data_IF_467023173610
#
_entry.id   IF_467023173610
#
_cell.length_a   1.000
_cell.length_b   1.000
_cell.length_c   1.000
_cell.angle_alpha   90.00
_cell.angle_beta   90.00
_cell.angle_gamma   90.00
#
_symmetry.space_group_name_H-M   'P 1'
#
loop_
_entity.id
_entity.type
_entity.pdbx_description
1 polymer ?
#
# COMPACT_ATOMS: atom_id res chain seq x y z
N UNK A 1 31.04 32.04 -20.84
CA UNK A 1 29.85 30.66 -20.69
C UNK A 1 30.58 29.54 -19.56
N UNK A 2 30.25 29.86 -18.33
CA UNK A 2 30.87 29.40 -16.85
C UNK A 2 29.87 28.28 -16.77
N UNK A 3 30.57 27.27 -16.83
CA UNK A 3 29.62 25.86 -16.52
C UNK A 3 29.78 25.85 -14.27
N UNK A 4 28.80 25.70 -14.00
CA UNK A 4 28.18 25.97 -12.51
C UNK A 4 28.67 24.88 -11.97
N UNK A 5 29.97 24.34 -11.45
CA UNK A 5 29.99 23.24 -10.75
C UNK A 5 28.86 23.09 -9.28
N UNK A 6 27.30 22.38 -9.53
CA UNK A 6 27.11 21.57 -8.79
C UNK A 6 28.06 21.05 -7.88
N UNK A 7 28.48 21.30 -6.86
CA UNK A 7 28.99 20.47 -5.87
C UNK A 7 28.16 19.15 -5.59
N UNK A 8 27.96 18.12 -5.52
CA UNK A 8 27.74 16.98 -5.00
C UNK A 8 27.69 17.04 -3.43
N UNK A 9 27.01 17.60 -2.80
CA UNK A 9 26.57 17.48 -1.58
C UNK A 9 27.20 15.81 -0.71
N UNK A 10 28.29 16.11 -0.25
CA UNK A 10 29.15 14.95 0.45
C UNK A 10 28.54 14.27 1.32
N UNK A 11 27.91 13.05 1.23
CA UNK A 11 26.74 12.03 1.85
C UNK A 11 27.63 11.76 3.70
N UNK A 12 26.65 12.08 4.42
CA UNK A 12 27.83 11.80 5.31
C UNK A 12 28.21 10.29 5.65
N UNK A 13 29.35 10.87 6.48
CA UNK A 13 29.63 9.18 6.80
C UNK A 13 28.79 8.12 6.92
N UNK A 14 28.10 8.39 7.93
CA UNK A 14 26.76 7.58 8.98
C UNK A 14 25.68 6.98 7.95
N UNK A 15 25.70 7.61 6.86
CA UNK A 15 24.62 7.02 5.78
C UNK A 15 25.51 6.50 4.44
N UNK A 16 26.25 5.69 4.57
CA UNK A 16 26.99 4.73 4.31
C UNK A 16 26.71 3.85 4.89
N UNK A 17 26.76 3.92 5.95
CA UNK A 17 27.38 2.49 7.38
C UNK A 17 25.99 1.69 7.21
N UNK A 18 25.09 2.93 7.19
CA UNK A 18 23.38 2.29 7.04
C UNK A 18 22.83 1.75 5.66
N UNK A 19 23.63 2.24 4.82
CA UNK A 19 22.73 1.93 3.10
C UNK A 19 23.51 0.35 3.31
N UNK A 20 25.10 0.35 3.70
CA UNK A 20 25.72 -0.97 3.70
C UNK A 20 25.33 -1.79 4.14
N UNK A 21 24.77 -1.97 5.46
CA UNK A 21 24.59 -2.61 6.63
C UNK A 21 22.46 -3.02 6.05
N UNK A 22 21.72 -2.17 5.51
CA UNK A 22 21.01 -2.54 5.12
C UNK A 22 20.69 -3.65 4.09
N UNK A 23 21.65 -2.89 3.19
CA UNK A 23 22.08 -4.12 1.99
C UNK A 23 22.68 -5.17 2.22
N UNK A 24 23.72 -5.46 3.28
CA UNK A 24 23.96 -6.91 3.82
C UNK A 24 22.61 -7.22 4.41
N UNK A 25 22.19 -7.01 5.38
CA UNK A 25 20.91 -8.05 6.06
C UNK A 25 19.74 -8.33 4.60
N UNK A 26 19.38 -7.61 3.82
CA UNK A 26 18.64 -7.25 2.88
C UNK A 26 19.30 -8.98 1.99
N UNK A 27 20.38 -9.14 1.50
CA UNK A 27 21.02 -9.77 1.19
C UNK A 27 20.93 -11.16 2.02
N UNK A 28 21.42 -11.09 3.03
CA UNK A 28 20.94 -12.43 4.00
C UNK A 28 19.51 -13.25 4.31
N UNK A 29 18.43 -12.02 3.98
CA UNK A 29 16.94 -12.66 3.99
C UNK A 29 17.08 -13.08 2.71
N UNK A 30 17.41 -12.54 1.81
CA UNK A 30 17.38 -12.99 0.03
C UNK A 30 18.16 -14.41 0.03
N UNK A 31 19.36 -14.65 0.70
CA UNK A 31 19.81 -15.89 0.97
C UNK A 31 19.25 -17.20 1.75
N UNK A 32 18.21 -16.48 2.26
CA UNK A 32 17.57 -17.55 3.27
C UNK A 32 15.90 -17.71 2.78
N UNK A 33 15.98 -16.83 1.46
CA UNK A 33 14.91 -16.45 1.06
C UNK A 33 15.18 -18.17 -0.26
N UNK A 34 16.15 -17.89 -0.77
CA UNK A 34 16.17 -19.10 -1.81
C UNK A 34 16.49 -20.37 -1.51
N UNK A 35 15.83 -20.77 0.14
CA UNK A 35 15.71 -22.00 0.61
C UNK A 35 14.40 -22.56 0.33
N UNK A 36 13.54 -21.75 0.30
CA UNK A 36 12.43 -21.81 0.29
C UNK A 36 11.73 -21.74 -1.33
N UNK A 37 10.47 -22.92 -1.55
CA UNK A 37 10.31 -23.11 -3.35
C UNK A 37 9.47 -21.46 -3.68
N UNK A 38 9.63 -20.94 -4.78
CA UNK A 38 9.13 -19.86 -5.38
C UNK A 38 7.93 -19.64 -5.25
N UNK A 39 6.94 -21.01 -5.42
CA UNK A 39 5.47 -20.74 -5.41
C UNK A 39 4.78 -20.06 -3.66
N UNK A 40 5.86 -20.70 -3.01
CA UNK A 40 5.47 -19.69 -1.22
C UNK A 40 5.20 -18.10 -1.50
N UNK A 41 6.42 -17.59 -2.39
CA UNK A 41 6.84 -16.02 -2.57
C UNK A 41 5.77 -15.61 -3.17
N UNK A 42 5.40 -16.08 -4.24
CA UNK A 42 4.38 -15.54 -5.42
C UNK A 42 2.94 -15.65 -4.52
N UNK A 43 2.62 -16.94 -3.79
CA UNK A 43 1.28 -17.05 -3.16
C UNK A 43 1.26 -15.66 -2.07
N UNK A 44 2.16 -15.36 -1.65
CA UNK A 44 2.22 -13.99 -0.76
C UNK A 44 2.02 -12.45 -1.76
N UNK A 45 3.01 -12.78 -2.36
CA UNK A 45 2.38 -11.65 -3.52
C UNK A 45 1.71 -11.19 -4.23
N UNK A 46 0.68 -12.75 -4.70
CA UNK A 46 -0.59 -12.49 -5.04
C UNK A 46 -1.77 -11.80 -4.40
N UNK A 47 -1.68 -12.50 -2.91
CA UNK A 47 -2.44 -12.27 -2.43
C UNK A 47 -2.41 -11.19 -1.46
N UNK A 48 -0.89 -9.98 -1.45
CA UNK A 48 -1.00 -8.82 -1.02
C UNK A 48 -1.60 -8.06 -2.04
N UNK A 49 -1.80 -8.53 -3.77
CA UNK A 49 -1.52 -7.56 -4.93
C UNK A 49 -2.89 -6.93 -4.73
N UNK A 50 -2.94 -5.24 -5.26
CA UNK A 50 -3.50 -4.51 -5.01
C UNK A 50 -4.93 -4.68 -5.85
N UNK A 51 -4.82 -5.14 -7.16
CA UNK A 51 -5.94 -5.64 -8.25
C UNK A 51 -7.02 -6.46 -6.83
N UNK A 52 -6.27 -7.56 -6.17
CA UNK A 52 -7.24 -8.73 -6.06
C UNK A 52 -8.07 -7.40 -5.02
N UNK A 53 -7.53 -6.67 -3.90
CA UNK A 53 -8.30 -6.28 -2.75
C UNK A 53 -8.99 -4.96 -3.82
N UNK A 54 -8.56 -4.30 -4.64
CA UNK A 54 -9.61 -3.28 -5.56
C UNK A 54 -11.48 -4.40 -5.96
N UNK A 55 -11.04 -5.48 -6.71
CA UNK A 55 -12.02 -6.46 -6.77
C UNK A 55 -13.04 -6.76 -6.02
N UNK A 56 -12.35 -6.74 -4.75
CA UNK A 56 -13.10 -7.58 -3.45
C UNK A 56 -13.77 -6.12 -2.76
N UNK A 57 -13.64 -4.88 -2.69
CA UNK A 57 -13.55 -3.44 -2.42
C UNK A 57 -14.93 -3.70 -3.57
N UNK A 58 -14.65 -3.29 -4.50
CA UNK A 58 -16.00 -3.45 -6.40
C UNK A 58 -17.16 -4.10 -5.64
N UNK A 59 -16.75 -5.12 -5.29
CA UNK A 59 -17.53 -6.54 -5.18
C UNK A 59 -18.72 -6.14 -4.15
N UNK A 60 -17.92 -5.92 -2.82
CA UNK A 60 -18.76 -5.17 -2.00
C UNK A 60 -19.46 -4.49 -1.73
N UNK A 61 -18.79 -3.42 -2.86
CA UNK A 61 -19.66 -2.07 -3.09
C UNK A 61 -20.93 -2.34 -4.03
N UNK A 62 -21.14 -3.14 -4.54
CA UNK A 62 -22.67 -3.38 -5.57
C UNK A 62 -23.09 -4.18 -5.04
N UNK A 63 -23.19 -4.86 -3.72
CA UNK A 63 -23.52 -6.19 -3.17
C UNK A 63 -24.96 -5.63 -3.30
N UNK A 64 -25.89 -6.59 -3.52
CA UNK A 64 -27.44 -5.10 -3.77
C UNK A 64 -27.90 -5.00 -2.66
N UNK A 65 -27.79 -6.04 -1.60
CA UNK A 65 -28.14 -5.61 0.17
C UNK A 65 -27.12 -5.30 1.18
N UNK A 66 -26.17 -4.31 0.40
CA UNK A 66 -25.36 -3.86 1.24
C UNK A 66 -25.80 -2.48 2.14
N UNK A 67 -25.50 -2.83 3.48
CA UNK A 67 -26.13 -1.63 4.40
C UNK A 67 -25.40 -0.04 3.96
N UNK A 68 -25.18 0.86 4.12
CA UNK A 68 -24.87 2.04 4.21
C UNK A 68 -23.95 2.14 5.19
N UNK A 69 -23.56 1.56 6.77
CA UNK A 69 -22.70 1.41 7.21
C UNK A 69 -21.32 0.75 5.78
N UNK A 70 -21.73 -0.36 5.39
CA UNK A 70 -20.86 -1.19 4.91
C UNK A 70 -20.28 -0.62 3.43
N UNK A 71 -21.16 0.23 2.42
CA UNK A 71 -20.84 0.71 1.61
C UNK A 71 -19.92 2.06 1.94
N UNK A 72 -20.97 2.42 3.37
CA UNK A 72 -18.98 3.28 3.53
C UNK A 72 -17.84 3.22 4.09
N UNK A 73 -17.83 1.90 4.63
CA UNK A 73 -16.33 1.12 5.16
C UNK A 73 -15.40 0.98 3.73
N UNK A 74 -16.55 0.43 2.77
CA UNK A 74 -15.61 0.43 1.05
C UNK A 74 -15.86 1.53 0.39
N UNK A 75 -16.20 3.24 0.63
CA UNK A 75 -15.92 3.99 0.18
C UNK A 75 -14.54 4.73 1.04
N UNK A 76 -14.31 4.39 2.34
CA UNK A 76 -13.20 4.76 3.14
C UNK A 76 -12.11 3.93 2.66
N UNK A 77 -12.35 2.80 2.63
CA UNK A 77 -11.20 1.71 2.21
C UNK A 77 -10.60 2.15 1.01
N UNK A 78 -11.31 2.60 -0.08
CA UNK A 78 -11.28 2.82 -1.55
C UNK A 78 -10.31 4.84 -1.82
N UNK A 79 -11.03 5.28 -0.91
CA UNK A 79 -10.15 6.34 -0.32
C UNK A 79 -8.68 6.20 0.50
N UNK A 80 -8.57 5.60 0.75
CA UNK A 80 -7.16 5.10 1.92
C UNK A 80 -6.30 4.30 0.39
N UNK A 81 -6.60 3.29 -0.12
CA UNK A 81 -6.07 2.71 -1.22
C UNK A 81 -5.53 4.15 -2.35
N UNK A 82 -6.42 4.73 -2.52
CA UNK A 82 -5.52 5.99 -3.59
C UNK A 82 -4.70 6.71 -2.62
N UNK A 83 -4.74 6.91 -1.58
CA UNK A 83 -4.11 7.90 -0.87
C UNK A 83 -3.16 6.99 -0.68
N UNK A 84 -2.88 5.81 -0.17
CA UNK A 84 -1.65 4.86 -0.12
C UNK A 84 -0.58 4.98 -1.73
N UNK A 85 -1.49 4.79 -2.78
CA UNK A 85 -0.93 5.08 -4.34
C UNK A 85 -0.24 6.22 -4.33
N UNK A 86 -0.90 7.52 -4.04
CA UNK A 86 -0.30 8.44 -4.05
C UNK A 86 0.88 9.00 -3.11
N UNK A 87 1.23 8.62 -2.22
CA UNK A 87 1.84 8.84 -1.01
C UNK A 87 3.12 7.77 -1.53
N UNK A 88 2.83 6.37 -1.80
CA UNK A 88 4.19 5.86 -2.81
C UNK A 88 4.43 6.13 -3.86
N UNK A 89 3.48 6.49 -4.68
CA UNK A 89 3.95 7.00 -5.76
C UNK A 89 4.66 8.69 -5.96
N UNK A 90 4.79 9.33 -4.93
CA UNK A 90 4.95 10.65 -4.31
C UNK A 90 6.27 10.54 -3.96
N UNK A 91 6.64 9.19 -2.53
CA UNK A 91 7.81 9.18 -2.12
C UNK A 91 8.91 8.30 -3.28
N UNK A 92 8.24 7.87 -4.39
CA UNK A 92 9.22 7.03 -5.30
C UNK A 92 9.59 8.16 -5.82
N UNK A 93 9.14 8.86 -6.68
CA UNK A 93 9.78 10.11 -7.71
C UNK A 93 10.49 10.97 -7.03
N UNK A 94 10.40 11.41 -5.31
CA UNK A 94 11.35 12.43 -4.46
C UNK A 94 12.78 10.97 -3.97
N UNK A 95 12.54 10.02 -3.62
CA UNK A 95 14.09 9.16 -3.08
C UNK A 95 14.45 8.51 -4.59
N UNK A 96 13.72 7.92 -5.28
CA UNK A 96 14.66 7.14 -6.49
C UNK A 96 15.60 6.72 -6.03
N UNK A 97 15.37 5.59 -5.23
CA UNK A 97 16.27 4.92 -4.31
C UNK A 97 15.92 3.55 -5.48
N UNK A 98 17.65 3.39 -6.32
CA UNK A 98 17.91 1.74 -6.98
C UNK A 98 17.39 0.81 -6.30
N UNK A 99 17.04 -0.49 -6.78
CA UNK A 99 16.47 -1.84 -6.98
C UNK A 99 17.73 -2.76 -6.23
N UNK A 100 17.33 -3.83 -5.47
CA UNK A 100 18.76 -4.69 -5.32
C UNK A 100 19.26 -5.50 -6.22
N UNK A 101 20.53 -5.13 -6.51
CA UNK A 101 21.31 -5.60 -7.66
C UNK A 101 21.38 -7.10 -7.53
N UNK A 102 21.67 -8.06 -6.32
CA UNK A 102 21.65 -9.18 -6.18
C UNK A 102 20.76 -10.17 -7.33
N UNK A 103 19.65 -9.41 -7.68
CA UNK A 103 18.28 -10.45 -7.71
C UNK A 103 19.01 -10.79 -9.78
N UNK A 104 19.51 -11.46 -10.19
CA UNK A 104 20.10 -11.81 -11.36
C UNK A 104 18.90 -12.78 -12.30
N UNK A 105 17.57 -12.76 -10.99
CA UNK A 105 16.48 -13.45 -12.05
C UNK A 105 15.69 -12.09 -13.03
N UNK A 106 16.20 -12.26 -14.10
CA UNK A 106 15.43 -11.12 -15.24
C UNK A 106 13.90 -11.51 -15.09
N UNK A 107 13.19 -11.49 -13.94
CA UNK A 107 11.69 -11.28 -13.89
C UNK A 107 10.89 -9.94 -13.92
N UNK A 108 11.67 -9.04 -14.51
CA UNK A 108 11.15 -8.05 -15.14
C UNK A 108 10.55 -7.87 -16.36
N UNK A 109 9.98 -9.20 -16.53
CA UNK A 109 8.89 -9.40 -17.37
C UNK A 109 8.09 -8.20 -17.69
N UNK A 110 8.32 -7.09 -18.55
CA UNK A 110 7.54 -6.59 -19.48
C UNK A 110 6.77 -5.30 -18.62
N UNK A 111 6.66 -5.26 -16.99
CA UNK A 111 5.60 -3.96 -16.89
C UNK A 111 7.24 -2.91 -16.13
N UNK A 112 6.96 -2.34 -17.27
CA UNK A 112 7.25 -0.75 -17.75
C UNK A 112 8.33 -0.21 -16.72
N UNK A 113 8.71 0.76 -17.44
CA UNK A 113 10.28 1.70 -16.90
C UNK A 113 9.59 2.66 -15.79
N UNK A 114 8.64 2.86 -15.14
CA UNK A 114 7.61 3.30 -14.16
C UNK A 114 8.15 2.75 -13.10
N UNK A 115 8.68 1.32 -12.83
CA UNK A 115 8.67 1.25 -11.33
C UNK A 115 10.61 0.78 -11.24
N UNK A 116 10.86 1.63 -11.76
CA UNK A 116 12.85 1.69 -11.30
C UNK A 116 13.31 2.18 -10.05
N UNK A 117 12.51 2.09 -9.60
CA UNK A 117 12.94 3.07 -7.78
C UNK A 117 11.96 1.98 -6.23
N UNK A 118 12.73 1.66 -5.72
CA UNK A 118 12.84 0.58 -4.96
C UNK A 118 12.09 1.24 -3.22
N UNK A 119 12.30 2.13 -3.09
CA UNK A 119 11.90 3.05 -2.14
C UNK A 119 10.70 3.77 -2.03
N UNK A 120 9.38 3.47 -1.36
CA UNK A 120 9.22 2.71 -0.36
C UNK A 120 9.08 1.38 -1.32
N UNK A 121 8.86 0.57 -0.29
CA UNK A 121 8.10 -0.88 -1.10
C UNK A 121 6.27 -0.64 -0.92
N UNK A 122 6.00 -0.15 -2.16
CA UNK A 122 4.43 -0.43 -2.36
C UNK A 122 3.74 -1.58 -1.71
N UNK A 123 4.51 -2.38 -2.06
CA UNK A 123 3.34 -3.92 -1.60
C UNK A 123 3.54 -3.88 -0.35
N UNK A 124 4.47 -3.85 0.79
CA UNK A 124 4.16 -3.73 2.02
C UNK A 124 3.33 -2.40 2.75
N UNK A 125 3.47 -1.59 2.29
CA UNK A 125 2.48 -0.17 2.12
C UNK A 125 1.20 -0.77 2.16
N UNK A 126 1.08 -1.26 1.01
CA UNK A 126 -0.58 -1.85 0.63
C UNK A 126 -1.03 -2.91 1.59
N UNK A 127 0.02 -4.14 2.07
CA UNK A 127 -0.66 -4.91 3.24
C UNK A 127 -0.93 -4.57 4.17
N UNK A 128 0.19 -3.41 4.78
CA UNK A 128 0.71 -2.88 6.18
C UNK A 128 -1.14 -2.10 6.03
N UNK A 129 -1.39 -1.28 4.80
CA UNK A 129 -2.61 -0.59 5.38
C UNK A 129 -3.74 -1.55 4.95
N UNK A 130 -4.30 -2.30 4.46
CA UNK A 130 -5.24 -2.92 4.10
C UNK A 130 -5.24 -4.22 5.60
N UNK A 131 -4.19 -4.40 6.20
CA UNK A 131 -4.19 -5.26 7.74
C UNK A 131 -4.66 -4.21 8.64
N UNK A 132 -4.16 -3.24 8.52
CA UNK A 132 -4.72 -1.88 9.82
C UNK A 132 -5.92 -1.58 9.54
N UNK A 133 -6.55 -1.49 8.16
CA UNK A 133 -7.86 -0.85 8.21
C UNK A 133 -8.52 -2.39 8.71
N UNK A 134 -8.71 -3.59 8.12
CA UNK A 134 -9.00 -4.96 8.37
C UNK A 134 -8.97 -4.50 10.25
N UNK A 135 -7.87 -4.45 11.02
CA UNK A 135 -8.03 -4.78 12.61
C UNK A 135 -8.51 -3.65 13.08
N UNK A 136 -9.06 -2.29 12.69
CA UNK A 136 -9.08 -0.80 12.99
C UNK A 136 -11.21 -1.43 12.82
N UNK A 137 -11.28 -2.40 11.70
CA UNK A 137 -12.57 -2.27 11.54
C UNK A 137 -13.18 -3.79 12.50
N UNK A 138 -12.88 -4.24 11.89
CA UNK A 138 -13.52 -5.86 12.66
C UNK A 138 -12.27 -6.56 13.83
N UNK A 139 -11.36 -5.54 14.44
CA UNK A 139 -10.62 -6.47 15.50
C UNK A 139 -11.44 -6.08 17.14
N UNK A 140 -11.96 -5.15 16.90
CA UNK A 140 -13.29 -5.64 17.94
C UNK A 140 -14.11 -6.73 18.42
N UNK A 141 -14.20 -6.98 17.52
CA UNK A 141 -15.32 -8.14 16.89
C UNK A 141 -14.86 -9.20 16.99
N UNK A 142 -13.42 -9.51 16.17
CA UNK A 142 -12.59 -10.80 16.03
C UNK A 142 -11.38 -10.40 15.86
N UNK A 143 -10.90 -10.69 17.50
CA UNK A 143 -9.41 -10.04 17.93
C UNK A 143 -8.42 -10.83 17.19
N UNK A 144 -8.80 -12.58 17.12
CA UNK A 144 -8.47 -13.45 16.17
C UNK A 144 -7.62 -13.18 14.56
N UNK A 145 -8.29 -12.56 13.90
CA UNK A 145 -8.24 -12.07 12.71
C UNK A 145 -7.68 -10.92 12.87
N UNK A 146 -7.30 -10.31 13.98
CA UNK A 146 -5.82 -9.00 13.75
C UNK A 146 -4.68 -9.92 13.78
N UNK A 147 -4.67 -10.77 14.92
CA UNK A 147 -2.95 -11.15 14.67
C UNK A 147 -2.95 -12.22 13.37
N UNK A 148 -4.05 -12.81 13.02
CA UNK A 148 -3.77 -12.90 11.06
C UNK A 148 -3.57 -12.04 10.48
N UNK A 149 -4.15 -10.85 10.74
CA UNK A 149 -3.88 -9.76 9.54
C UNK A 149 -2.68 -9.19 9.76
N UNK A 150 -1.97 -9.24 11.22
CA UNK A 150 -0.89 -8.37 10.98
C UNK A 150 0.21 -9.77 10.62
N UNK A 151 0.21 -10.76 10.93
CA UNK A 151 0.72 -11.84 10.31
C UNK A 151 1.30 -12.03 8.90
N UNK A 152 0.35 -11.99 8.15
CA UNK A 152 -0.19 -11.88 6.87
C UNK A 152 0.94 -11.08 6.40
N UNK A 153 0.47 -9.63 6.86
CA UNK A 153 1.04 -8.27 5.99
C UNK A 153 2.59 -8.23 6.49
N UNK A 154 2.87 -8.48 7.55
CA UNK A 154 4.86 -8.93 7.86
C UNK A 154 5.06 -9.97 7.15
N UNK A 155 4.37 -11.21 6.81
CA UNK A 155 5.09 -12.12 5.89
C UNK A 155 5.00 -12.01 4.56
N UNK A 156 4.16 -11.06 4.04
CA UNK A 156 3.96 -10.51 2.73
C UNK A 156 4.99 -9.88 2.36
N UNK A 157 5.29 -8.61 3.51
CA UNK A 157 6.09 -7.59 3.13
C UNK A 157 7.81 -8.18 3.19
N UNK A 158 8.01 -8.82 4.37
CA UNK A 158 8.93 -9.60 4.01
C UNK A 158 9.52 -10.54 2.95
N UNK A 159 8.29 -11.05 2.31
CA UNK A 159 9.08 -11.62 1.25
C UNK A 159 9.48 -10.91 0.26
N UNK A 160 9.35 -9.54 0.04
CA UNK A 160 9.18 -8.51 -0.66
C UNK A 160 11.51 -8.35 -0.71
N UNK A 161 11.65 -9.10 0.68
CA UNK A 161 13.30 -9.20 0.92
C UNK A 161 13.62 -10.44 0.42
N UNK A 162 12.76 -11.18 0.77
CA UNK A 162 13.24 -12.84 0.42
C UNK A 162 13.35 -12.63 -0.75
N UNK A 163 12.78 -12.48 -1.47
CA UNK A 163 12.40 -12.19 -3.17
C UNK A 163 13.74 -11.52 -3.59
N UNK A 164 14.49 -10.74 -3.20
CA UNK A 164 15.66 -9.33 -3.72
C UNK A 164 14.94 -8.58 -4.20
N UNK A 165 13.51 -8.23 -4.30
CA UNK A 165 12.61 -6.85 -5.04
C UNK A 165 12.83 -5.89 -4.16
N UNK A 166 13.14 -5.76 -3.11
CA UNK A 166 13.12 -4.35 -1.80
C UNK A 166 14.28 -4.86 -0.92
N UNK A 167 14.64 -3.76 -0.31
CA UNK A 167 15.34 -4.20 0.52
C UNK A 167 14.73 -3.60 2.08
N UNK A 168 15.03 -3.89 3.21
CA UNK A 168 14.27 -4.44 4.13
C UNK A 168 14.38 -2.94 4.88
N UNK A 169 15.02 -2.42 4.41
CA UNK A 169 14.64 -0.06 4.95
C UNK A 169 13.42 0.40 3.59
N UNK A 170 13.30 -0.42 2.75
CA UNK A 170 11.95 -0.12 1.71
C UNK A 170 10.61 -0.80 2.17
N UNK A 171 10.95 -1.98 2.54
CA UNK A 171 9.56 -2.58 3.45
C UNK A 171 9.15 -1.71 4.25
N UNK A 172 10.07 -1.67 5.45
CA UNK A 172 10.18 -0.91 6.23
C UNK A 172 9.27 0.65 6.73
N UNK A 173 9.89 1.09 5.70
CA UNK A 173 9.04 2.35 5.21
C UNK A 173 7.86 2.30 4.91
N UNK A 174 7.70 0.96 3.64
CA UNK A 174 6.53 0.94 3.17
C UNK A 174 5.54 0.10 4.61
N UNK A 175 5.61 -0.51 5.37
CA UNK A 175 4.71 -1.03 6.58
C UNK A 175 4.24 0.67 7.56
N UNK A 176 5.38 1.23 7.48
CA UNK A 176 4.97 2.52 8.23
C UNK A 176 4.09 3.59 7.39
N UNK A 177 4.46 3.28 6.01
CA UNK A 177 3.54 4.49 5.02
C UNK A 177 1.73 4.24 5.01
N UNK A 178 2.00 2.58 5.32
CA UNK A 178 0.50 1.45 5.33
C UNK A 178 -0.03 1.97 6.61
N UNK A 179 0.28 2.12 7.50
CA UNK A 179 0.12 2.99 9.05
C UNK A 179 -0.28 4.01 8.87
N UNK A 180 0.46 5.07 8.31
CA UNK A 180 0.39 6.29 7.94
C UNK A 180 -0.98 7.10 7.10
N UNK A 181 -1.19 5.80 5.97
CA UNK A 181 -2.28 5.92 5.04
C UNK A 181 -3.43 5.54 6.11
N UNK A 182 -3.96 4.63 7.21
CA UNK A 182 -4.70 4.21 7.90
C UNK A 182 -5.38 5.47 9.06
N UNK A 183 -4.21 6.19 9.80
CA UNK A 183 -4.30 7.10 10.52
C UNK A 183 -4.47 8.63 9.92
N UNK A 184 -4.27 8.78 8.86
CA UNK A 184 -4.97 9.97 7.92
C UNK A 184 -6.27 9.59 7.11
N UNK A 185 -6.81 8.18 7.39
CA UNK A 185 -8.16 8.15 6.57
C UNK A 185 -9.01 8.23 8.19
N UNK A 186 -8.58 7.61 9.12
CA UNK A 186 -9.34 7.78 10.37
C UNK A 186 -8.87 9.09 11.03
N UNK A 187 -8.93 10.22 10.71
CA UNK A 187 -8.52 10.74 10.91
C UNK A 187 -7.56 11.57 12.22
N UNK A 188 -6.75 10.46 12.61
CA UNK A 188 -6.25 10.34 13.71
C UNK A 188 -6.81 9.67 15.13
N UNK A 189 -8.02 9.20 14.52
CA UNK A 189 -8.62 8.29 16.09
C UNK A 189 -8.87 7.17 16.17
N UNK A 190 -8.12 6.37 15.32
CA UNK A 190 -7.88 4.88 15.06
C UNK A 190 -8.74 4.43 15.65
N UNK A 191 -10.35 4.45 15.03
CA UNK A 191 -11.24 4.19 15.55
C UNK A 191 -12.50 4.52 14.09
N UNK A 192 -13.47 3.15 13.84
CA UNK A 192 -14.26 3.24 13.01
C UNK A 192 -14.97 4.72 12.89
N UNK A 193 -15.72 5.31 13.64
CA UNK A 193 -16.30 6.39 13.84
C UNK A 193 -15.33 7.58 13.83
N UNK A 194 -14.00 7.48 13.10
CA UNK A 194 -13.18 8.72 12.74
C UNK A 194 -12.66 8.37 11.39
N UNK A 195 -13.58 7.87 10.86
CA UNK A 195 -13.48 7.57 9.35
C UNK A 195 -13.32 8.83 8.26
N UNK A 196 -12.75 8.85 7.42
CA UNK A 196 -13.17 9.98 6.35
C UNK A 196 -14.30 10.31 6.14
N UNK A 197 -14.71 9.35 5.52
CA UNK A 197 -16.14 9.13 4.97
C UNK A 197 -17.25 8.99 5.75
N UNK A 198 -18.18 10.24 6.23
CA UNK A 198 -19.56 9.75 6.98
C UNK A 198 -20.33 8.82 6.40
N UNK A 199 -21.57 8.61 6.90
CA UNK A 199 -22.75 7.94 6.34
C UNK A 199 -23.66 8.92 5.81
N UNK A 200 -23.27 9.96 6.08
CA UNK A 200 -23.83 11.41 5.52
C UNK A 200 -23.84 11.18 4.38
N UNK A 201 -22.58 11.31 3.74
CA UNK A 201 -21.29 11.73 2.49
C UNK A 201 -21.72 10.56 2.24
N UNK A 202 -21.85 9.44 2.41
CA UNK A 202 -22.51 8.00 1.68
C UNK A 202 -23.80 8.12 1.27
N UNK A 203 -24.96 8.28 1.98
CA UNK A 203 -26.07 8.55 1.32
C UNK A 203 -26.41 9.66 0.69
N UNK A 204 -25.55 10.59 0.67
CA UNK A 204 -25.88 11.64 -0.41
C UNK A 204 -25.15 11.57 -1.88
N UNK A 205 -24.02 10.80 -1.60
CA UNK A 205 -23.57 10.06 -3.03
C UNK A 205 -24.24 9.21 -3.61
N UNK A 206 -25.08 7.90 -2.59
CA UNK A 206 -26.04 7.07 -3.47
C UNK A 206 -27.55 7.82 -3.80
N UNK A 207 -27.99 8.95 -3.30
CA UNK A 207 -28.97 9.59 -3.35
C UNK A 207 -28.84 10.26 -5.17
N UNK A 208 -27.56 11.28 -4.60
CA UNK A 208 -27.12 11.70 -6.28
C UNK A 208 -26.94 10.93 -7.25
N UNK A 209 -26.19 9.37 -7.15
CA UNK A 209 -26.39 8.67 -8.31
C UNK A 209 -27.18 8.26 -8.49
N UNK A 210 -28.38 7.97 -7.59
CA UNK A 210 -29.62 7.29 -8.00
C UNK A 210 -30.62 8.47 -8.81
N UNK A 211 -30.29 9.86 -8.86
CA UNK A 211 -31.23 10.95 -9.06
C UNK A 211 -30.81 10.87 -10.99
N UNK A 212 -29.09 11.09 -10.91
CA UNK A 212 -28.68 10.82 -12.50
C UNK A 212 -28.80 9.64 -13.06
N UNK A 213 -29.17 8.53 -12.46
CA UNK A 213 -29.50 7.16 -13.33
C UNK A 213 -30.90 7.35 -13.93
N UNK A 214 -32.04 8.51 -13.09
CA UNK A 214 -33.46 8.23 -13.53
C UNK A 214 -33.73 9.90 -13.93
N UNK A 215 -32.55 10.02 -15.20
CA UNK A 215 -32.53 11.38 -15.72
C UNK A 215 -32.86 12.42 -14.87
N UNK A 216 -33.15 12.74 -13.80
CA UNK A 216 -33.53 13.97 -13.25
C UNK A 216 -32.09 15.39 -12.91
N UNK A 217 -30.88 14.92 -13.56
CA UNK A 217 -29.39 15.61 -13.04
C UNK A 217 -29.24 16.82 -14.36
N UNK A 218 -30.47 16.55 -15.63
CA UNK A 218 -29.97 17.59 -16.63
C UNK A 218 -30.98 19.20 -16.24
N UNK A 219 -31.92 18.51 -15.97
CA UNK A 219 -33.47 19.73 -15.90
C UNK A 219 -33.17 20.96 -14.88
N UNK A 220 -32.11 21.42 -14.12
CA UNK A 220 -31.58 22.67 -13.04
C UNK A 220 -30.64 23.49 -13.83
N UNK A 221 -30.04 23.13 -14.83
CA UNK A 221 -28.85 24.17 -15.39
C UNK A 221 -29.05 25.22 -16.57
N UNK A 222 -30.81 25.47 -16.14
CA UNK A 222 -30.74 26.34 -17.13
C UNK A 222 -31.87 27.35 -16.73
#
# INVERSE_FOLDING_TARGET
MSRSHRRAAKTPPWLGVLVDTDERWSNYLYILGTAYPRFLWLFFEYSGDGIVWLAIALAAFFQPRATLTQQTLVLNFLAGWALDLVLVGTLKFLIRRRRPVYNVAEDFLVVVAVDAHSFPSGHAARVSFIAQFLILCLGRAYPRLSFLAMYWAVSTALSRAAMGRHYLADVAAGLLVGVGTVLLVSKGGYSRDTLLVSQAQTRALRQWAQSWLHGKGIARAG
#
